data_IF_767699880871
#
_entry.id   IF_767699880871
#
_cell.length_a   1.000
_cell.length_b   1.000
_cell.length_c   1.000
_cell.angle_alpha   90.00
_cell.angle_beta   90.00
_cell.angle_gamma   90.00
#
_symmetry.space_group_name_H-M   'P 1'
#
loop_
_entity.id
_entity.type
_entity.pdbx_description
1 polymer ?
#
# COMPACT_ATOMS: atom_id res chain seq x y z
N UNK A 1 -18.84 -0.59 22.16
CA UNK A 1 -19.11 -1.14 20.81
C UNK A 1 -18.35 -1.47 19.68
N UNK A 2 -17.92 -2.14 18.87
CA UNK A 2 -17.06 -2.29 18.11
C UNK A 2 -17.77 -1.56 16.82
N UNK A 3 -17.09 -0.53 16.67
CA UNK A 3 -17.58 0.14 14.46
C UNK A 3 -17.93 -0.77 13.66
N UNK A 4 -18.68 -1.18 13.33
CA UNK A 4 -19.34 -1.84 12.14
C UNK A 4 -18.63 -1.46 11.20
N UNK A 5 -17.98 -2.10 9.95
CA UNK A 5 -17.89 -1.44 8.96
C UNK A 5 -18.91 -1.37 8.05
N UNK A 6 -19.09 -0.03 7.68
CA UNK A 6 -20.16 1.01 6.79
C UNK A 6 -19.59 0.27 5.55
N UNK A 7 -20.15 -0.77 4.47
CA UNK A 7 -20.91 -1.03 3.45
C UNK A 7 -21.48 -0.97 2.42
N UNK A 8 -21.09 0.64 1.58
CA UNK A 8 -22.50 0.87 0.82
C UNK A 8 -22.22 -0.10 -0.76
N UNK A 9 -23.62 -1.10 -1.09
CA UNK A 9 -23.67 -1.49 -1.83
C UNK A 9 -24.50 -1.14 -3.23
N UNK A 10 -23.88 -0.94 -4.17
CA UNK A 10 -24.65 -0.79 -5.45
C UNK A 10 -24.85 -1.74 -6.40
N UNK A 11 -25.91 -2.49 -5.64
CA UNK A 11 -26.60 -4.02 -6.33
C UNK A 11 -28.31 -3.50 -5.63
N UNK A 12 -29.18 -3.58 -6.20
CA UNK A 12 -30.83 -3.89 -5.62
C UNK A 12 -30.82 -5.13 -5.50
N UNK A 13 -30.69 -6.25 -6.44
CA UNK A 13 -30.92 -7.39 -6.79
C UNK A 13 -31.34 -8.30 -5.54
N UNK A 14 -32.55 -9.17 -5.37
CA UNK A 14 -32.72 -10.15 -4.07
C UNK A 14 -31.52 -11.03 -4.25
N UNK A 15 -31.47 -11.63 -4.99
CA UNK A 15 -30.28 -12.81 -5.12
C UNK A 15 -29.08 -12.34 -4.85
N UNK A 16 -28.52 -11.37 -5.31
CA UNK A 16 -27.55 -10.83 -4.49
C UNK A 16 -27.27 -10.62 -2.49
N UNK A 17 -28.75 -9.96 -2.26
CA UNK A 17 -29.08 -9.71 -1.32
C UNK A 17 -29.17 -11.11 -0.35
N UNK A 18 -29.67 -12.20 -0.97
CA UNK A 18 -30.03 -13.13 -0.57
C UNK A 18 -28.31 -14.67 -0.48
N UNK A 19 -27.71 -14.54 -1.38
CA UNK A 19 -26.45 -14.72 -1.58
C UNK A 19 -25.17 -14.27 -0.31
N UNK A 20 -25.38 -12.86 -0.77
CA UNK A 20 -23.79 -12.52 0.02
C UNK A 20 -24.54 -11.09 0.86
N UNK A 21 -25.26 -10.93 1.32
CA UNK A 21 -25.71 -9.79 2.08
C UNK A 21 -25.30 -10.31 4.09
N UNK A 22 -26.38 -11.83 4.03
CA UNK A 22 -25.74 -12.17 5.23
C UNK A 22 -24.34 -12.90 5.70
N UNK A 23 -23.81 -13.03 4.49
CA UNK A 23 -22.50 -13.55 4.87
C UNK A 23 -21.58 -12.30 4.96
N UNK A 24 -21.96 -11.05 4.36
CA UNK A 24 -21.11 -9.87 4.99
C UNK A 24 -21.66 -9.57 6.04
N UNK A 25 -22.72 -9.28 6.46
CA UNK A 25 -23.05 -8.62 7.75
C UNK A 25 -22.67 -9.99 8.91
N UNK A 26 -22.33 -10.95 8.71
CA UNK A 26 -21.95 -11.75 9.60
C UNK A 26 -20.47 -11.62 9.74
N UNK A 27 -19.39 -11.14 9.29
CA UNK A 27 -18.28 -10.84 8.97
C UNK A 27 -18.41 -9.32 9.29
N UNK A 28 -19.38 -8.83 10.20
CA UNK A 28 -19.17 -7.45 10.50
C UNK A 28 -19.48 -6.05 9.98
N UNK A 29 -20.10 -6.28 8.81
CA UNK A 29 -20.28 -5.40 7.92
C UNK A 29 -21.65 -4.72 8.52
N UNK A 30 -22.08 -3.28 8.35
CA UNK A 30 -22.94 -2.75 7.89
C UNK A 30 -23.04 -2.18 6.58
N UNK A 31 -24.27 -3.22 6.16
CA UNK A 31 -24.69 -3.02 4.63
C UNK A 31 -25.63 -1.73 4.16
N UNK A 32 -25.37 -0.93 3.33
CA UNK A 32 -26.11 -0.01 2.75
C UNK A 32 -26.79 -0.12 1.44
N UNK A 33 -27.80 -0.68 0.69
CA UNK A 33 -28.24 -0.48 -0.04
C UNK A 33 -28.39 0.48 -1.17
N UNK A 34 -27.93 1.03 -2.80
CA UNK A 34 -28.20 1.15 -3.63
C UNK A 34 -28.56 0.86 -4.81
N UNK A 35 -30.01 1.74 -5.40
CA UNK A 35 -29.69 1.16 -7.19
C UNK A 35 -28.42 0.95 -7.87
N UNK A 36 -28.49 0.04 -8.84
CA UNK A 36 -27.37 0.07 -9.48
C UNK A 36 -27.02 1.08 -10.53
N UNK A 37 -26.60 1.99 -10.21
CA UNK A 37 -26.42 3.01 -10.90
C UNK A 37 -25.43 4.00 -10.02
N UNK A 38 -24.67 4.18 -11.25
CA UNK A 38 -23.52 4.89 -10.69
C UNK A 38 -23.51 6.79 -10.18
N UNK A 39 -24.35 7.61 -10.78
CA UNK A 39 -24.91 9.01 -10.52
C UNK A 39 -25.73 8.82 -9.18
N UNK A 40 -26.92 7.79 -8.75
CA UNK A 40 -27.10 7.44 -7.74
C UNK A 40 -26.16 6.94 -6.36
N UNK A 41 -24.99 6.15 -6.96
CA UNK A 41 -24.15 5.91 -5.98
C UNK A 41 -22.86 6.63 -5.35
N UNK A 42 -23.14 7.80 -6.09
CA UNK A 42 -21.68 8.98 -5.78
C UNK A 42 -22.50 9.48 -5.27
N UNK A 43 -24.13 10.15 -5.08
CA UNK A 43 -25.11 10.68 -4.33
C UNK A 43 -24.92 10.00 -3.12
N UNK A 44 -24.98 8.84 -2.84
CA UNK A 44 -24.84 8.04 -1.59
C UNK A 44 -24.05 8.04 -0.98
N UNK A 45 -22.35 8.22 -1.73
CA UNK A 45 -20.89 8.24 -1.06
C UNK A 45 -21.24 9.63 -0.60
N UNK A 46 -21.61 10.61 -1.01
CA UNK A 46 -21.71 11.99 -0.60
C UNK A 46 -21.97 12.05 0.70
N UNK A 47 -23.77 11.60 0.87
CA UNK A 47 -24.29 11.63 1.34
C UNK A 47 -24.44 10.35 3.12
N UNK A 48 -23.44 9.81 2.72
CA UNK A 48 -23.50 8.95 3.84
C UNK A 48 -21.75 7.92 4.61
N UNK A 49 -20.71 9.10 3.68
CA UNK A 49 -19.39 8.50 3.76
C UNK A 49 -19.12 7.50 4.48
N UNK A 50 -19.14 6.07 3.43
CA UNK A 50 -19.36 4.83 3.74
C UNK A 50 -17.41 4.37 3.87
N UNK A 51 -17.34 3.60 4.43
CA UNK A 51 -15.65 2.93 4.51
C UNK A 51 -15.38 2.42 3.56
N UNK A 52 -16.63 1.38 2.76
CA UNK A 52 -16.23 0.86 1.49
C UNK A 52 -17.27 0.96 0.83
N UNK A 53 -17.25 0.66 -0.55
CA UNK A 53 -18.12 1.07 -1.63
C UNK A 53 -18.10 -0.33 -2.35
N UNK A 54 -19.22 -1.61 -2.65
CA UNK A 54 -19.23 -2.34 -2.89
C UNK A 54 -19.62 -2.00 -4.26
N UNK A 55 -19.63 -2.35 -5.92
CA UNK A 55 -20.21 -1.53 -6.89
C UNK A 55 -19.79 -2.42 -8.35
N UNK A 56 -20.74 -2.77 -8.64
CA UNK A 56 -20.46 -3.27 -9.89
C UNK A 56 -20.00 -2.59 -11.19
N UNK A 57 -18.54 -2.85 -11.63
CA UNK A 57 -17.90 -1.74 -12.93
C UNK A 57 -18.89 -1.37 -14.09
N UNK A 58 -19.98 -2.33 -14.49
CA UNK A 58 -20.98 -1.95 -15.87
C UNK A 58 -22.41 -1.36 -15.05
N UNK A 59 -22.59 0.07 -15.19
CA UNK A 59 -23.42 0.53 -14.26
C UNK A 59 -24.34 1.92 -15.55
N UNK A 60 -25.55 1.75 -15.09
CA UNK A 60 -26.45 2.83 -16.23
C UNK A 60 -25.07 4.54 -15.76
N UNK A 61 -25.51 5.42 -16.49
CA UNK A 61 -25.37 6.93 -16.36
C UNK A 61 -23.92 7.00 -16.38
N UNK A 62 -23.76 6.14 -15.07
CA UNK A 62 -21.74 6.69 -14.68
C UNK A 62 -21.33 4.78 -14.37
N UNK A 63 -20.32 4.53 -14.97
CA UNK A 63 -19.75 3.37 -15.01
C UNK A 63 -18.55 2.96 -13.63
N UNK A 64 -18.47 2.26 -13.25
CA UNK A 64 -17.44 1.97 -11.64
C UNK A 64 -16.22 2.83 -11.29
N UNK A 65 -15.49 3.17 -13.03
CA UNK A 65 -14.42 3.91 -13.33
C UNK A 65 -14.79 5.27 -12.47
N UNK A 66 -15.86 5.66 -13.24
CA UNK A 66 -16.21 7.31 -13.22
C UNK A 66 -16.61 7.73 -12.06
N UNK A 67 -17.41 6.57 -11.21
CA UNK A 67 -17.57 6.89 -9.49
C UNK A 67 -15.96 6.93 -8.99
N UNK A 68 -15.25 5.84 -9.69
CA UNK A 68 -14.35 5.85 -8.48
C UNK A 68 -13.39 7.82 -8.45
N UNK A 69 -13.14 7.98 -10.55
CA UNK A 69 -12.72 9.13 -10.06
C UNK A 69 -13.75 10.24 -10.18
N UNK A 70 -15.05 10.30 -9.68
CA UNK A 70 -15.60 11.34 -9.46
C UNK A 70 -15.64 11.53 -7.82
N UNK A 71 -15.82 10.54 -7.45
CA UNK A 71 -15.68 10.40 -5.49
C UNK A 71 -14.44 11.00 -5.00
N UNK A 72 -13.21 11.23 -5.77
CA UNK A 72 -11.70 11.63 -5.87
C UNK A 72 -11.64 13.03 -5.71
N UNK A 73 -12.93 13.42 -6.69
CA UNK A 73 -13.22 15.09 -5.83
C UNK A 73 -13.57 15.50 -4.71
N UNK A 74 -14.74 15.00 -4.40
CA UNK A 74 -15.72 14.91 -3.08
C UNK A 74 -14.74 15.94 -2.08
N UNK A 75 -13.23 15.86 -2.35
CA UNK A 75 -12.89 16.60 -1.02
C UNK A 75 -13.01 16.00 0.63
N UNK A 76 -13.58 14.26 0.77
CA UNK A 76 -13.96 13.52 2.09
C UNK A 76 -12.92 12.90 1.80
N UNK A 77 -12.59 11.64 2.90
CA UNK A 77 -11.97 10.86 3.01
C UNK A 77 -12.36 9.64 2.12
N UNK A 78 -11.95 9.11 0.92
CA UNK A 78 -12.24 8.46 -0.37
C UNK A 78 -12.45 6.88 0.27
N UNK A 79 -13.81 6.28 0.53
CA UNK A 79 -13.80 4.84 0.66
C UNK A 79 -12.98 3.96 -0.27
N UNK A 80 -12.69 2.66 0.52
CA UNK A 80 -12.31 1.66 -0.52
C UNK A 80 -13.36 1.02 -1.17
N UNK A 81 -12.73 1.03 -2.38
CA UNK A 81 -13.70 1.01 -4.00
C UNK A 81 -13.29 -0.52 -4.08
N UNK A 82 -14.44 -1.95 -3.76
CA UNK A 82 -14.54 -3.00 -4.40
C UNK A 82 -15.41 -3.20 -5.62
N UNK A 83 -14.75 -3.18 -6.96
CA UNK A 83 -15.37 -3.67 -8.07
C UNK A 83 -15.92 -4.83 -8.62
N UNK A 84 -17.34 -5.09 -8.95
CA UNK A 84 -17.40 -6.41 -9.18
C UNK A 84 -17.09 -6.64 -10.73
N UNK A 85 -16.99 -7.39 -11.53
CA UNK A 85 -17.76 -7.45 -13.22
C UNK A 85 -18.25 -9.07 -13.28
N UNK A 86 -19.12 -9.47 -13.98
CA UNK A 86 -19.31 -10.63 -14.58
C UNK A 86 -18.33 -10.83 -16.28
N UNK A 87 -17.48 -10.12 -15.97
CA UNK A 87 -16.58 -10.27 -17.09
C UNK A 87 -15.17 -9.62 -16.91
N UNK A 88 -14.01 -9.89 -17.37
CA UNK A 88 -12.48 -10.09 -17.46
C UNK A 88 -11.68 -10.14 -18.25
N UNK A 89 -10.75 -8.88 -18.54
CA UNK A 89 -10.03 -9.08 -19.03
C UNK A 89 -8.25 -8.64 -18.51
N UNK A 90 -6.82 -8.91 -19.07
CA UNK A 90 -5.66 -8.44 -18.58
C UNK A 90 -5.57 -6.65 -18.51
N UNK A 91 -6.24 -6.12 -19.26
CA UNK A 91 -6.40 -4.59 -19.86
C UNK A 91 -7.50 -3.93 -19.31
N UNK A 92 -8.96 -4.62 -18.56
CA UNK A 92 -9.98 -4.17 -18.15
C UNK A 92 -9.01 -4.54 -16.36
N UNK A 93 -8.47 -5.16 -16.06
CA UNK A 93 -8.72 -5.48 -14.51
C UNK A 93 -7.20 -4.44 -14.53
N UNK A 94 -6.35 -4.34 -15.15
CA UNK A 94 -5.35 -3.10 -14.87
C UNK A 94 -6.14 -1.57 -14.71
N UNK A 95 -6.62 -1.60 -15.77
CA UNK A 95 -7.46 -0.03 -15.91
C UNK A 95 -8.10 0.15 -14.59
N UNK A 96 -9.04 -1.00 -13.78
CA UNK A 96 -9.87 -0.77 -13.13
C UNK A 96 -8.68 -0.77 -11.20
N UNK A 97 -7.92 -1.81 -11.59
CA UNK A 97 -6.50 -1.12 -10.79
C UNK A 97 -6.37 -0.08 -10.28
N UNK A 98 -5.70 0.49 -11.52
CA UNK A 98 -5.39 2.13 -11.81
C UNK A 98 -5.93 3.13 -11.30
N UNK A 99 -7.40 3.02 -11.80
CA UNK A 99 -8.14 3.93 -11.13
C UNK A 99 -8.63 3.80 -10.10
N UNK A 100 -8.04 3.55 -9.04
CA UNK A 100 -7.69 3.11 -7.71
C UNK A 100 -9.01 2.65 -7.18
N UNK A 101 -9.81 1.11 -7.92
CA UNK A 101 -9.79 0.17 -6.99
C UNK A 101 -8.95 -0.68 -5.79
N UNK A 102 -9.39 -0.76 -4.85
CA UNK A 102 -9.01 -1.33 -3.73
C UNK A 102 -9.00 -3.21 -3.59
N UNK A 103 -9.96 -3.50 -4.75
CA UNK A 103 -10.24 -4.98 -5.10
C UNK A 103 -10.86 -5.05 -6.31
N UNK A 104 -10.72 -5.83 -6.99
CA UNK A 104 -12.14 -6.16 -8.37
C UNK A 104 -11.85 -7.99 -8.33
N UNK A 105 -13.05 -7.98 -8.57
CA UNK A 105 -14.17 -9.08 -7.80
C UNK A 105 -14.64 -10.09 -9.11
N UNK A 106 -14.06 -11.24 -10.16
CA UNK A 106 -14.73 -11.84 -11.01
C UNK A 106 -16.27 -12.28 -11.01
N UNK A 107 -17.39 -12.08 -10.86
CA UNK A 107 -18.50 -12.82 -11.01
C UNK A 107 -18.49 -14.23 -11.58
N UNK A 108 -18.79 -15.44 -11.04
CA UNK A 108 -19.50 -15.82 -10.07
C UNK A 108 -18.20 -15.78 -8.69
N UNK A 109 -18.21 -15.50 -7.63
CA UNK A 109 -17.19 -15.29 -6.41
C UNK A 109 -18.13 -16.13 -5.60
N UNK A 110 -17.08 -16.58 -4.50
CA UNK A 110 -17.42 -16.89 -2.90
C UNK A 110 -18.38 -15.66 -1.86
N UNK A 111 -18.92 -15.79 -1.54
CA UNK A 111 -19.12 -14.22 -0.74
C UNK A 111 -18.50 -14.70 0.62
N UNK A 112 -17.95 -15.38 1.58
CA UNK A 112 -16.63 -15.75 2.04
C UNK A 112 -15.44 -15.36 2.44
N UNK A 113 -15.05 -15.82 0.78
CA UNK A 113 -14.27 -14.92 0.04
C UNK A 113 -13.82 -13.92 -0.03
N UNK A 114 -15.16 -13.29 -0.07
CA UNK A 114 -15.11 -11.44 -0.60
C UNK A 114 -15.47 -10.62 0.76
N UNK A 115 -15.88 -11.30 1.62
CA UNK A 115 -15.79 -10.91 2.85
C UNK A 115 -14.65 -10.83 3.53
N UNK A 116 -13.67 -11.92 3.57
CA UNK A 116 -12.95 -12.03 4.34
C UNK A 116 -11.59 -10.94 3.33
N UNK A 117 -12.01 -10.73 1.86
CA UNK A 117 -11.10 -9.87 1.78
C UNK A 117 -11.19 -8.64 1.59
N UNK A 118 -12.51 -8.14 1.78
CA UNK A 118 -12.62 -6.76 2.34
C UNK A 118 -12.34 -6.56 3.56
N UNK A 119 -12.10 -7.52 4.82
CA UNK A 119 -11.88 -7.30 5.80
C UNK A 119 -10.16 -6.89 5.87
N UNK A 120 -9.70 -7.44 5.14
CA UNK A 120 -8.21 -7.78 5.21
C UNK A 120 -7.94 -6.32 4.50
N UNK A 121 -8.40 -6.11 3.30
CA UNK A 121 -8.23 -4.69 2.63
C UNK A 121 -8.26 -3.29 3.50
N UNK A 122 -9.30 -3.54 4.10
CA UNK A 122 -9.69 -2.24 5.93
C UNK A 122 -8.98 -2.59 6.60
N UNK A 123 -8.57 -3.40 7.13
CA UNK A 123 -7.34 -4.12 8.56
C UNK A 123 -6.19 -3.37 7.95
N UNK A 124 -6.02 -3.64 6.33
CA UNK A 124 -3.99 -2.98 5.98
C UNK A 124 -4.55 -1.43 5.56
N UNK A 125 -5.30 -1.03 5.20
CA UNK A 125 -6.12 0.39 5.35
C UNK A 125 -6.08 1.38 6.69
N UNK A 126 -6.55 0.55 7.57
CA UNK A 126 -6.75 1.14 9.12
C UNK A 126 -5.38 1.05 9.72
N UNK A 127 -5.01 -0.19 9.19
CA UNK A 127 -3.14 0.12 9.59
C UNK A 127 -2.55 1.13 9.14
N UNK A 128 -2.80 1.71 8.05
CA UNK A 128 -2.23 2.76 7.06
C UNK A 128 -3.09 4.39 7.51
N UNK A 129 -4.10 4.24 8.15
CA UNK A 129 -4.43 5.49 8.79
C UNK A 129 -4.41 5.35 10.49
N UNK A 130 -3.90 5.00 10.76
CA UNK A 130 -3.16 4.98 12.04
C UNK A 130 -1.74 6.05 11.93
N UNK A 131 -1.12 7.04 12.66
CA UNK A 131 0.06 7.59 12.51
C UNK A 131 0.64 6.42 12.27
N UNK A 132 1.12 6.01 11.17
CA UNK A 132 2.20 4.74 11.18
C UNK A 132 2.88 4.39 11.80
N UNK A 133 1.85 3.12 12.25
CA UNK A 133 2.88 2.45 13.13
C UNK A 133 4.04 1.35 12.44
N UNK A 134 5.09 1.80 13.49
CA UNK A 134 6.33 1.20 12.95
C UNK A 134 5.98 -0.54 11.96
N UNK A 135 5.13 -0.88 12.55
CA UNK A 135 5.17 -1.95 11.42
C UNK A 135 4.29 -2.02 10.38
N UNK A 136 3.93 -0.72 9.74
CA UNK A 136 3.67 -0.07 8.10
C UNK A 136 4.78 0.20 7.64
N UNK A 137 5.77 0.64 8.30
CA UNK A 137 6.58 0.99 7.83
C UNK A 137 8.08 0.26 7.43
N UNK A 138 8.11 -0.51 8.55
CA UNK A 138 8.90 -2.11 8.38
C UNK A 138 8.22 -2.57 6.78
N UNK A 139 7.26 -2.99 6.64
CA UNK A 139 6.64 -3.53 5.58
C UNK A 139 6.89 -2.69 4.19
N UNK A 140 7.16 -1.72 4.11
CA UNK A 140 7.02 -0.54 2.82
C UNK A 140 8.87 -0.92 2.95
N UNK A 141 9.46 -0.88 3.60
CA UNK A 141 11.12 -1.00 3.79
C UNK A 141 11.22 -2.58 3.12
N UNK A 142 10.81 -3.12 3.88
CA UNK A 142 11.11 -4.50 3.48
C UNK A 142 11.02 -4.91 2.11
N UNK A 143 9.66 -4.30 1.31
CA UNK A 143 9.15 -4.70 -0.01
C UNK A 143 10.03 -4.20 -0.95
N UNK A 144 10.40 -3.14 -0.51
CA UNK A 144 11.61 -1.88 -1.32
C UNK A 144 12.88 -2.85 -1.30
N UNK A 145 13.84 -3.31 -0.04
CA UNK A 145 14.32 -3.95 -0.23
C UNK A 145 14.81 -5.28 -1.10
N UNK A 146 13.59 -5.89 -0.88
CA UNK A 146 13.19 -6.75 -1.54
C UNK A 146 13.29 -6.85 -3.19
N UNK A 147 12.47 -5.84 -3.39
CA UNK A 147 12.69 -5.64 -5.03
C UNK A 147 14.17 -5.32 -5.51
N UNK A 148 14.80 -4.43 -5.07
CA UNK A 148 15.84 -3.96 -5.10
C UNK A 148 17.07 -5.30 -4.91
N UNK A 149 16.71 -6.20 -4.97
CA UNK A 149 17.62 -7.76 -4.23
C UNK A 149 18.56 -8.08 -3.15
N UNK A 150 18.43 -6.90 -2.22
CA UNK A 150 18.79 -7.02 -1.06
C UNK A 150 18.70 -8.28 0.04
N UNK A 151 19.62 -9.87 0.02
CA UNK A 151 18.80 -10.71 0.95
C UNK A 151 18.61 -10.82 2.05
N UNK A 152 17.56 -11.52 2.15
CA UNK A 152 16.72 -10.93 3.89
C UNK A 152 17.64 -12.33 4.80
N UNK A 153 18.35 -13.15 4.03
CA UNK A 153 19.04 -13.62 5.68
C UNK A 153 20.70 -13.04 6.06
N UNK A 154 20.94 -12.29 5.47
CA UNK A 154 22.08 -11.37 6.23
C UNK A 154 21.87 -10.07 7.18
N UNK A 155 22.80 -10.37 8.00
CA UNK A 155 22.51 -8.91 8.82
C UNK A 155 22.67 -7.80 8.63
N UNK A 156 23.32 -7.42 7.58
CA UNK A 156 23.53 -6.02 6.76
C UNK A 156 22.27 -5.64 6.49
N UNK A 157 21.18 -6.80 5.80
CA UNK A 157 19.55 -6.56 6.06
C UNK A 157 19.02 -5.49 6.74
N UNK A 158 18.55 -6.51 8.30
CA UNK A 158 18.32 -5.81 9.10
C UNK A 158 18.41 -4.43 9.39
N UNK A 159 20.08 -4.26 9.46
CA UNK A 159 20.33 -3.32 9.55
C UNK A 159 20.71 -1.91 8.95
N UNK A 160 20.70 -2.35 7.41
CA UNK A 160 19.87 -1.46 6.43
C UNK A 160 18.33 -1.12 6.87
N UNK A 161 17.47 -2.13 6.60
CA UNK A 161 16.09 -1.85 6.88
C UNK A 161 15.59 -0.80 8.32
N UNK A 162 16.31 -1.08 9.46
CA UNK A 162 16.45 -0.26 10.98
C UNK A 162 17.01 1.20 10.59
N UNK A 163 18.08 1.26 9.43
CA UNK A 163 18.46 2.29 9.50
C UNK A 163 17.91 3.45 8.24
N UNK A 164 16.83 2.76 7.29
CA UNK A 164 15.98 3.34 6.51
C UNK A 164 15.05 4.03 7.83
N UNK A 165 14.57 3.15 8.25
CA UNK A 165 13.26 3.83 9.22
C UNK A 165 13.59 4.92 10.15
N UNK A 166 14.93 4.54 10.54
CA UNK A 166 15.32 6.01 11.68
C UNK A 166 15.40 7.29 10.95
N UNK A 167 15.97 7.16 9.36
CA UNK A 167 16.19 8.21 8.67
C UNK A 167 15.01 8.57 8.09
N UNK A 168 13.64 7.82 8.17
CA UNK A 168 12.36 8.59 7.83
C UNK A 168 11.73 9.02 8.84
N UNK A 169 11.77 9.01 9.98
CA UNK A 169 11.47 8.97 11.26
C UNK A 169 12.21 10.60 11.51
N UNK A 170 13.33 10.33 11.72
CA UNK A 170 14.36 11.68 12.08
C UNK A 170 14.98 12.17 10.60
N UNK A 171 14.54 12.88 9.67
CA UNK A 171 15.32 12.90 8.51
C UNK A 171 16.85 13.53 8.86
N UNK A 172 17.27 14.46 9.86
CA UNK A 172 18.60 14.88 10.38
C UNK A 172 19.68 13.81 11.04
N UNK A 173 19.18 12.77 11.26
CA UNK A 173 20.22 11.53 11.84
C UNK A 173 21.18 11.03 10.17
N UNK A 174 20.81 11.55 8.71
CA UNK A 174 21.41 11.04 7.28
C UNK A 174 23.09 12.38 7.70
N UNK A 175 22.59 13.06 8.02
CA UNK A 175 23.71 14.06 8.48
C UNK A 175 24.72 13.64 9.78
N UNK A 176 24.31 12.45 10.14
CA UNK A 176 25.62 12.36 11.33
C UNK A 176 25.38 10.51 11.51
N UNK A 177 25.40 10.41 10.07
CA UNK A 177 25.33 8.42 9.96
C UNK A 177 26.61 7.34 10.92
N UNK A 178 28.09 8.31 10.89
CA UNK A 178 28.65 7.82 11.53
C UNK A 178 28.40 8.07 12.82
N UNK A 179 27.77 8.86 13.39
CA UNK A 179 28.03 9.37 14.40
C UNK A 179 26.65 8.98 15.50
N UNK A 180 25.40 8.80 14.77
CA UNK A 180 24.16 8.90 15.48
C UNK A 180 23.69 7.67 14.86
N UNK A 181 23.45 7.44 13.81
CA UNK A 181 22.59 6.26 12.78
C UNK A 181 23.63 5.09 13.40
N UNK A 182 25.21 4.32 12.91
CA UNK A 182 25.44 3.61 12.92
C UNK A 182 25.35 3.15 14.30
N UNK A 183 25.95 3.75 15.63
CA UNK A 183 25.74 3.63 16.77
C UNK A 183 24.39 3.44 16.91
N UNK A 184 23.78 3.67 17.29
CA UNK A 184 22.06 3.27 17.32
C UNK A 184 21.97 2.48 16.25
N UNK A 185 21.65 1.85 15.39
CA UNK A 185 21.46 0.35 15.10
C UNK A 185 22.16 -0.76 15.71
N UNK A 186 23.93 -0.27 15.96
CA UNK A 186 24.67 -1.04 16.79
C UNK A 186 23.80 -1.46 17.98
N UNK A 187 23.60 -0.57 19.15
CA UNK A 187 22.87 -0.93 20.43
C UNK A 187 21.44 -1.47 20.36
N UNK A 188 20.75 -1.88 19.17
CA UNK A 188 19.45 -2.74 18.87
C UNK A 188 19.94 -3.62 18.84
N UNK A 189 21.46 -3.83 18.12
CA UNK A 189 21.18 -5.16 17.53
C UNK A 189 22.53 -6.25 18.49
N UNK A 190 22.82 -5.14 19.59
CA UNK A 190 24.18 -5.91 20.66
C UNK A 190 25.72 -5.69 19.95
N UNK A 191 25.67 -4.58 18.61
CA UNK A 191 27.36 -4.68 18.18
C UNK A 191 28.10 -3.70 17.96
N UNK A 192 28.83 -3.48 17.16
CA UNK A 192 29.55 -2.55 17.00
C UNK A 192 29.04 -1.77 15.73
N UNK A 193 29.53 -0.55 16.02
CA UNK A 193 29.26 0.72 14.38
C UNK A 193 29.79 0.45 13.41
N UNK A 194 31.54 -0.13 13.70
CA UNK A 194 31.94 -0.48 12.62
C UNK A 194 31.68 -1.86 11.41
N UNK A 195 30.54 -2.62 12.51
CA UNK A 195 30.78 -3.85 12.19
C UNK A 195 29.17 -3.59 11.27
N UNK A 196 28.12 -2.94 12.07
CA UNK A 196 26.86 -2.32 11.03
C UNK A 196 27.38 -1.61 9.83
N UNK A 197 28.12 -0.52 9.77
CA UNK A 197 28.45 -0.19 8.77
C UNK A 197 29.08 -1.41 7.26
N UNK A 198 29.82 -2.12 7.98
CA UNK A 198 30.33 -3.07 6.85
C UNK A 198 29.37 -4.01 6.50
N UNK A 199 28.44 -4.71 7.42
CA UNK A 199 27.50 -5.48 6.95
C UNK A 199 26.13 -3.94 6.11
N UNK A 200 26.26 -3.20 6.31
CA UNK A 200 24.99 -2.56 5.53
C UNK A 200 25.87 -2.81 3.91
N UNK A 201 27.44 -2.18 3.86
CA UNK A 201 27.55 -1.91 2.69
C UNK A 201 28.08 -3.11 1.86
N UNK A 202 27.74 -4.26 2.58
CA UNK A 202 28.23 -5.69 1.90
C UNK A 202 26.74 -6.15 1.65
N UNK A 203 25.56 -5.30 1.68
CA UNK A 203 24.66 -6.11 1.69
C UNK A 203 23.83 -5.20 0.36
N UNK A 204 24.50 -3.71 0.36
CA UNK A 204 24.10 -2.71 -0.89
C UNK A 204 25.20 -3.47 -1.99
N UNK A 205 26.12 -3.93 -1.80
CA UNK A 205 27.45 -4.55 -2.58
C UNK A 205 26.67 -6.33 -3.53
N UNK A 206 26.11 -6.71 -2.55
CA UNK A 206 25.33 -8.21 -3.06
C UNK A 206 24.01 -7.74 -3.95
N UNK A 207 23.21 -6.68 -3.37
CA UNK A 207 22.36 -6.18 -4.50
C UNK A 207 22.65 -5.78 -5.81
N UNK A 208 23.39 -5.08 -5.84
CA UNK A 208 24.19 -4.22 -6.87
C UNK A 208 25.00 -5.30 -7.71
N UNK A 209 25.24 -6.24 -7.28
CA UNK A 209 26.11 -7.37 -8.12
C UNK A 209 24.69 -8.58 -8.64
N UNK A 210 23.63 -8.19 -8.19
CA UNK A 210 22.54 -9.68 -8.49
C UNK A 210 21.13 -8.89 -8.72
N UNK A 211 20.96 -7.56 -8.34
CA UNK A 211 19.55 -6.90 -8.86
C UNK A 211 19.23 -6.59 -10.07
N UNK A 212 18.05 -6.63 -10.17
CA UNK A 212 17.87 -6.27 -11.74
C UNK A 212 18.21 -4.30 -11.90
N UNK A 213 18.56 -4.33 -13.04
CA UNK A 213 19.43 -2.78 -13.49
C UNK A 213 18.14 -1.86 -13.66
N UNK A 214 17.00 -1.89 -14.29
CA UNK A 214 16.01 -1.51 -14.34
C UNK A 214 15.42 -1.07 -12.82
N UNK A 215 15.57 -2.16 -12.15
CA UNK A 215 14.51 -1.77 -11.16
C UNK A 215 16.19 -0.94 -10.01
N UNK A 216 16.67 -1.04 -9.77
CA UNK A 216 18.41 -0.32 -9.47
C UNK A 216 18.39 0.98 -10.17
N UNK A 217 17.47 1.13 -11.75
CA UNK A 217 17.72 2.23 -12.06
C UNK A 217 16.35 2.93 -11.54
N UNK A 218 15.39 2.78 -11.58
CA UNK A 218 14.20 3.37 -11.07
C UNK A 218 14.39 4.04 -10.04
N UNK A 219 15.30 3.14 -8.49
CA UNK A 219 15.72 4.09 -7.78
C UNK A 219 16.71 5.13 -7.40
N UNK A 220 17.70 4.50 -8.47
CA UNK A 220 18.79 5.13 -8.22
C UNK A 220 19.46 5.53 -9.29
N UNK A 221 18.63 5.79 -10.37
CA UNK A 221 19.01 6.30 -11.83
C UNK A 221 19.87 7.85 -11.89
N UNK A 222 18.80 8.78 -11.35
CA UNK A 222 19.58 10.05 -11.51
C UNK A 222 21.26 10.42 -10.48
N UNK A 223 21.34 9.91 -9.69
CA UNK A 223 22.47 9.97 -8.73
C UNK A 223 23.10 9.24 -9.05
N UNK A 224 23.68 8.02 -10.26
CA UNK A 224 24.46 6.82 -10.06
C UNK A 224 25.05 7.21 -11.75
N UNK A 225 25.47 8.30 -12.10
CA UNK A 225 26.30 8.56 -13.07
C UNK A 225 27.11 7.34 -13.34
N UNK A 226 26.75 6.61 -14.84
CA UNK A 226 27.48 5.42 -15.28
C UNK A 226 29.01 4.57 -15.12
N UNK A 227 29.62 6.12 -14.73
CA UNK A 227 31.05 6.12 -13.92
C UNK A 227 31.13 5.91 -13.07
N UNK A 228 30.69 6.01 -12.25
CA UNK A 228 30.75 6.33 -10.31
C UNK A 228 30.76 4.85 -9.55
N UNK A 229 29.50 3.63 -10.06
CA UNK A 229 29.30 2.84 -9.50
C UNK A 229 28.37 2.45 -8.10
N UNK A 230 28.46 1.66 -7.48
CA UNK A 230 28.07 1.26 -6.22
C UNK A 230 27.31 2.87 -5.61
N UNK A 231 26.26 3.16 -4.71
CA UNK A 231 25.87 4.29 -3.56
C UNK A 231 26.72 4.29 -2.78
N UNK A 232 27.17 4.71 -2.02
CA UNK A 232 27.52 4.92 -0.56
C UNK A 232 26.15 4.44 0.35
N UNK A 233 26.65 3.81 1.67
CA UNK A 233 25.87 3.74 2.30
C UNK A 233 24.89 4.90 2.85
N UNK A 234 25.40 5.63 3.29
CA UNK A 234 24.41 7.14 3.24
C UNK A 234 24.00 7.50 2.18
N UNK A 235 23.71 7.51 1.05
CA UNK A 235 23.27 7.71 -0.29
C UNK A 235 22.26 6.90 -0.73
N UNK A 236 22.37 5.45 -0.61
CA UNK A 236 21.21 4.35 -0.60
C UNK A 236 20.40 4.61 0.75
N UNK A 237 20.79 4.82 2.12
CA UNK A 237 19.73 5.42 2.87
C UNK A 237 18.72 6.45 3.18
N UNK A 238 19.96 7.57 2.33
CA UNK A 238 19.22 8.54 2.18
C UNK A 238 17.81 8.60 1.19
N UNK A 239 18.44 8.14 0.04
CA UNK A 239 17.47 7.94 -1.50
C UNK A 239 16.33 7.35 -0.60
N UNK A 240 15.84 6.17 -0.13
CA UNK A 240 15.23 5.42 -0.32
C UNK A 240 14.28 5.91 0.78
N UNK A 241 15.04 6.27 2.21
CA UNK A 241 13.83 6.97 3.02
C UNK A 241 13.40 8.47 2.28
N UNK A 242 13.93 9.30 1.42
CA UNK A 242 13.24 10.26 0.84
C UNK A 242 12.09 10.23 0.15
N UNK A 243 12.15 8.72 -0.55
CA UNK A 243 11.14 8.91 -1.66
C UNK A 243 9.99 8.07 -0.94
N UNK A 244 10.71 7.06 0.23
CA UNK A 244 9.34 6.83 1.15
C UNK A 244 8.48 8.00 1.83
N UNK A 245 9.39 8.90 2.59
CA UNK A 245 8.50 9.80 3.11
C UNK A 245 7.98 10.90 1.94
N UNK A 246 8.53 11.32 0.51
CA UNK A 246 7.63 11.72 -0.44
C UNK A 246 6.28 11.23 -0.76
N UNK A 247 6.25 10.04 -0.75
CA UNK A 247 4.84 9.12 -0.86
C UNK A 247 3.85 9.36 0.53
N UNK A 248 4.60 9.56 1.23
CA UNK A 248 3.92 9.48 2.40
C UNK A 248 3.55 10.99 2.60
N UNK A 249 3.92 11.65 2.41
CA UNK A 249 3.42 12.99 2.06
C UNK A 249 2.48 13.58 0.91
N UNK A 250 2.23 12.63 -0.01
CA UNK A 250 1.48 12.54 -1.16
C UNK A 250 0.49 11.71 -0.92
N UNK A 251 0.22 10.99 0.15
CA UNK A 251 -0.89 10.53 0.24
C UNK A 251 -1.68 10.90 1.31
N UNK A 252 -1.20 12.13 2.27
CA UNK A 252 -1.57 12.52 3.32
C UNK A 252 -2.76 14.02 2.48
#
# INVERSE_FOLDING_TARGET
>A
MEKRLKVLVSNDSVEFQQECGQVLEDSGMELIYTQKDGVKLLEKIEAIHPDVVLADLFMPRLDGIGVMHAADKLGHQKPLFVIISNFTSPTLEREVMTSGAAYFAVSPFNASELAERIVQIVGLTEGALQPESEASLEIQVTEILHQIGVPAHIKGYHYLRDSIIMAIETPEIINAVTKQLYPSVAKKYDTTSSRVERAIRHAIEVAWDRGDVDILNSYFGYTIHNTRGKPTNSEFIAMISDRLRLHMKSAS
#
